data_IF_966795645215
#
_entry.id   IF_966795645215
#
_cell.length_a   1.000
_cell.length_b   1.000
_cell.length_c   1.000
_cell.angle_alpha   90.00
_cell.angle_beta   90.00
_cell.angle_gamma   90.00
#
_symmetry.space_group_name_H-M   'P 1'
#
loop_
_entity.id
_entity.type
_entity.pdbx_description
1 polymer ?
#
# COMPACT_ATOMS: atom_id res chain seq x y z
N UNK A 1 8.01 -4.45 13.74
CA UNK A 1 8.35 -5.02 14.94
C UNK A 1 9.40 -5.82 15.03
N UNK A 2 9.18 -7.19 14.26
CA UNK A 2 10.20 -8.35 14.40
C UNK A 2 11.11 -8.18 14.69
N UNK A 3 11.87 -7.47 13.00
CA UNK A 3 12.82 -7.74 12.84
C UNK A 3 13.87 -6.89 13.99
N UNK A 4 13.45 -5.93 14.69
CA UNK A 4 13.84 -4.88 14.78
C UNK A 4 14.68 -5.33 16.74
N UNK A 5 13.69 -6.89 17.00
CA UNK A 5 14.16 -7.62 18.27
C UNK A 5 15.05 -8.83 17.40
N UNK A 6 15.09 -9.01 16.48
CA UNK A 6 16.02 -9.89 15.77
C UNK A 6 17.40 -9.75 15.12
N UNK A 7 18.36 -10.66 16.25
CA UNK A 7 20.00 -9.84 16.09
C UNK A 7 20.26 -10.50 14.83
N UNK A 8 21.17 -9.83 14.13
CA UNK A 8 21.56 -9.92 12.81
C UNK A 8 22.49 -11.29 12.30
N UNK A 9 22.83 -12.22 13.54
CA UNK A 9 23.75 -13.40 13.93
C UNK A 9 22.83 -14.67 13.70
N UNK A 10 21.07 -13.71 14.28
CA UNK A 10 19.79 -15.23 14.26
C UNK A 10 19.99 -15.52 12.89
N UNK A 11 19.22 -17.40 12.95
CA UNK A 11 19.68 -18.04 11.99
C UNK A 11 18.18 -17.55 10.87
N UNK A 12 17.22 -16.89 11.52
CA UNK A 12 15.55 -16.27 11.09
C UNK A 12 15.88 -14.50 10.71
N UNK A 13 17.11 -14.48 10.84
CA UNK A 13 17.10 -12.65 10.68
C UNK A 13 17.03 -12.33 8.95
N UNK A 14 17.81 -13.13 8.19
CA UNK A 14 17.66 -13.26 6.56
C UNK A 14 16.52 -13.35 5.99
N UNK A 15 15.43 -14.26 6.80
CA UNK A 15 13.99 -14.70 6.33
C UNK A 15 12.96 -13.98 6.72
N UNK A 16 12.90 -13.24 8.04
CA UNK A 16 12.36 -12.31 8.47
C UNK A 16 12.81 -10.75 8.10
N UNK A 17 13.90 -10.68 7.30
CA UNK A 17 14.04 -9.32 6.46
C UNK A 17 13.68 -9.43 5.68
N UNK A 18 13.36 -10.59 4.70
CA UNK A 18 13.03 -11.00 3.25
C UNK A 18 10.98 -10.58 3.13
N UNK A 19 10.76 -11.41 4.35
CA UNK A 19 9.12 -11.34 4.69
C UNK A 19 9.00 -9.99 4.78
N UNK A 20 9.96 -9.30 5.73
CA UNK A 20 9.23 -7.49 5.83
C UNK A 20 9.46 -7.17 4.46
N UNK A 21 10.19 -6.95 3.75
CA UNK A 21 10.51 -6.68 2.60
C UNK A 21 9.18 -6.82 1.15
N UNK A 22 8.85 -8.17 0.82
CA UNK A 22 7.59 -8.65 0.47
C UNK A 22 6.71 -8.21 1.18
N UNK A 23 6.18 -8.09 2.21
CA UNK A 23 4.93 -7.06 2.54
C UNK A 23 4.77 -6.18 2.40
N UNK A 24 5.59 -5.55 2.38
CA UNK A 24 6.27 -3.83 2.31
C UNK A 24 5.73 -3.71 1.16
N UNK A 25 6.10 -4.32 0.11
CA UNK A 25 6.29 -4.13 -1.82
C UNK A 25 4.43 -4.40 -1.76
N UNK A 26 3.83 -5.43 -1.13
CA UNK A 26 2.46 -6.04 -1.06
C UNK A 26 1.69 -4.66 -0.79
N UNK A 27 1.71 -4.76 0.04
CA UNK A 27 1.05 -3.21 1.09
C UNK A 27 0.82 -2.36 0.12
N UNK A 28 2.00 -1.44 -0.08
CA UNK A 28 2.25 -0.24 -0.56
C UNK A 28 1.69 -0.59 -1.93
N UNK A 29 1.74 -1.74 -2.82
CA UNK A 29 1.19 -1.66 -4.22
C UNK A 29 -0.45 -1.88 -3.72
N UNK A 30 -1.37 -2.37 -3.03
CA UNK A 30 -2.55 -2.29 -2.61
C UNK A 30 -2.94 -1.04 -2.40
N UNK A 31 -2.27 -0.11 -1.54
CA UNK A 31 -2.73 0.84 -0.98
C UNK A 31 -2.48 2.05 -1.68
N UNK A 32 -1.45 2.05 -3.13
CA UNK A 32 -1.57 3.02 -3.82
C UNK A 32 -2.46 2.93 -4.75
N UNK A 33 -3.02 1.19 -5.20
CA UNK A 33 -4.57 1.27 -6.25
C UNK A 33 -5.42 1.66 -5.87
N UNK A 34 -5.69 1.25 -4.13
CA UNK A 34 -6.68 2.08 -3.68
C UNK A 34 -7.04 3.46 -3.31
N UNK A 35 -5.94 4.13 -3.42
CA UNK A 35 -5.58 5.83 -3.42
C UNK A 35 -5.65 5.89 -4.64
N UNK A 36 -5.42 5.68 -5.93
CA UNK A 36 -5.89 5.85 -7.60
C UNK A 36 -7.47 5.96 -7.50
N UNK A 37 -8.37 4.75 -7.20
CA UNK A 37 -9.31 4.26 -7.39
C UNK A 37 -10.16 5.20 -6.77
N UNK A 38 -10.05 5.40 -5.09
CA UNK A 38 -10.84 6.45 -4.26
C UNK A 38 -10.73 8.30 -4.99
N UNK A 39 -9.48 8.53 -5.82
CA UNK A 39 -9.87 9.85 -6.44
C UNK A 39 -10.31 9.88 -7.82
N UNK A 40 -10.42 8.34 -8.26
CA UNK A 40 -11.67 8.57 -9.62
C UNK A 40 -12.86 8.93 -9.18
N UNK A 41 -13.35 7.68 -7.78
CA UNK A 41 -14.53 7.77 -7.99
C UNK A 41 -14.86 9.44 -6.74
N UNK A 42 -13.71 10.54 -6.62
CA UNK A 42 -13.87 11.55 -6.05
C UNK A 42 -14.56 12.76 -6.99
N UNK A 43 -12.98 12.27 -8.50
CA UNK A 43 -13.59 12.83 -9.90
C UNK A 43 -15.15 12.66 -9.81
N UNK A 44 -15.52 11.63 -10.37
CA UNK A 44 -16.74 11.08 -10.80
C UNK A 44 -18.09 11.49 -9.91
N UNK A 45 -17.70 12.10 -8.84
CA UNK A 45 -19.13 12.47 -7.70
C UNK A 45 -19.02 14.20 -7.96
N UNK A 46 -17.52 14.81 -8.05
CA UNK A 46 -16.99 15.84 -8.67
C UNK A 46 -18.29 16.03 -9.74
N UNK A 47 -17.55 15.44 -10.65
CA UNK A 47 -18.52 16.15 -12.30
C UNK A 47 -20.12 15.74 -12.16
N UNK A 48 -20.28 14.47 -11.39
CA UNK A 48 -22.15 14.33 -11.76
C UNK A 48 -22.54 15.60 -11.09
N UNK A 49 -21.88 16.44 -10.42
CA UNK A 49 -22.78 17.60 -9.64
C UNK A 49 -22.28 18.55 -10.46
N UNK A 50 -21.94 18.66 -11.70
CA UNK A 50 -21.56 19.76 -12.94
C UNK A 50 -23.14 20.02 -13.47
N UNK A 51 -23.68 20.93 -13.35
CA UNK A 51 -25.58 21.11 -14.22
C UNK A 51 -24.26 20.92 -15.65
N UNK A 52 -25.52 20.91 -16.45
CA UNK A 52 -25.06 20.50 -18.04
C UNK A 52 -23.77 19.97 -18.84
N UNK A 53 -22.87 19.21 -17.55
CA UNK A 53 -21.85 17.95 -18.12
C UNK A 53 -22.59 17.26 -19.04
N UNK A 54 -21.88 17.47 -20.28
CA UNK A 54 -21.94 16.31 -20.96
C UNK A 54 -20.98 15.82 -22.23
#
# INVERSE_FOLDING_TARGET
ELLKRTPKKHSDYPAVEEALQAMKAVCCNINETKRQMEKLEALEILQSHIEGWE
#
